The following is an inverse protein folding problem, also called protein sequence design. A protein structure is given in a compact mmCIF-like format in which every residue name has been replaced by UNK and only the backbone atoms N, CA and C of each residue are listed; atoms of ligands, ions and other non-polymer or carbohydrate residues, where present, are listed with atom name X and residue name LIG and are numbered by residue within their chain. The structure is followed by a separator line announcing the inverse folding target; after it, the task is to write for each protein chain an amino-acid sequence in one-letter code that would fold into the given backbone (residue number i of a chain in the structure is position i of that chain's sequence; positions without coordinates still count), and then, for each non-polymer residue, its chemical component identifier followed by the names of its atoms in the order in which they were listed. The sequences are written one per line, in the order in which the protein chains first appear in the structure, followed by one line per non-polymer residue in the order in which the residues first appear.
data_IF_534803591964
#
_entry.id   IF_534803591964
#
_cell.length_a   1.000
_cell.length_b   1.000
_cell.length_c   1.000
_cell.angle_alpha   90.00
_cell.angle_beta   90.00
_cell.angle_gamma   90.00
#
_symmetry.space_group_name_H-M   'P 1'
#
loop_
_entity.id
_entity.type
_entity.pdbx_description
1 polymer ?
#
# COMPACT_ATOMS: atom_id res chain seq x y z
N UNK A 1 -22.19 -0.86 19.56
CA UNK A 1 -21.22 -1.52 17.70
C UNK A 1 -22.59 -1.68 17.23
N UNK A 2 -22.76 -0.93 15.73
CA UNK A 2 -23.48 -1.79 14.98
C UNK A 2 -23.46 -2.72 14.50
N UNK A 3 -24.04 -3.83 14.12
CA UNK A 3 -23.89 -4.71 12.84
C UNK A 3 -23.27 -5.02 11.99
N UNK A 4 -23.11 -3.49 11.34
CA UNK A 4 -22.00 -2.88 10.34
C UNK A 4 -20.40 -2.77 10.70
N UNK A 5 -19.94 -1.76 11.79
CA UNK A 5 -19.00 -2.47 12.66
C UNK A 5 -18.40 -3.55 13.04
N UNK A 6 -19.57 -4.29 13.29
CA UNK A 6 -18.71 -5.79 13.87
C UNK A 6 -18.48 -7.02 12.51
N UNK A 7 -19.55 -6.14 11.05
CA UNK A 7 -18.46 -7.21 10.04
C UNK A 7 -17.37 -6.40 9.65
N UNK A 8 -17.66 -5.36 10.11
CA UNK A 8 -15.89 -4.28 9.42
C UNK A 8 -14.98 -5.32 10.15
N UNK A 9 -14.96 -4.99 11.35
CA UNK A 9 -14.08 -5.99 12.31
C UNK A 9 -13.97 -7.05 12.29
N UNK A 10 -14.91 -8.12 11.77
CA UNK A 10 -14.61 -9.35 11.30
C UNK A 10 -13.68 -9.39 9.93
N UNK A 11 -14.15 -8.88 8.95
CA UNK A 11 -13.27 -8.72 7.95
C UNK A 11 -11.60 -8.57 8.56
N UNK A 12 -11.63 -7.35 9.32
CA UNK A 12 -10.28 -6.75 9.70
C UNK A 12 -9.17 -8.10 10.30
N UNK A 13 -10.00 -8.72 11.25
CA UNK A 13 -9.80 -9.92 11.48
C UNK A 13 -9.49 -11.34 10.68
N UNK A 14 -10.09 -11.36 9.39
CA UNK A 14 -10.13 -12.50 8.70
C UNK A 14 -8.75 -11.70 7.50
N UNK A 15 -8.91 -10.69 7.65
CA UNK A 15 -7.85 -10.25 6.42
C UNK A 15 -6.31 -10.79 7.25
N UNK A 16 -5.99 -10.40 8.59
CA UNK A 16 -5.43 -10.65 9.65
C UNK A 16 -4.97 -11.96 9.58
N UNK A 17 -5.80 -13.40 9.89
CA UNK A 17 -5.67 -14.51 9.94
C UNK A 17 -4.76 -14.79 8.54
N UNK A 18 -5.53 -14.70 7.00
CA UNK A 18 -5.24 -14.98 5.85
C UNK A 18 -3.94 -14.46 5.67
N UNK A 19 -2.91 -12.95 6.35
CA UNK A 19 -1.73 -12.73 6.00
C UNK A 19 -0.68 -13.49 6.74
N UNK A 20 -1.36 -14.10 8.24
CA UNK A 20 -0.83 -15.15 9.27
C UNK A 20 -0.26 -16.37 8.21
N UNK A 21 -1.27 -16.79 7.76
CA UNK A 21 -1.34 -18.10 7.31
C UNK A 21 -0.17 -18.47 5.74
N UNK A 22 -0.22 -16.66 4.76
CA UNK A 22 0.13 -16.90 3.92
C UNK A 22 1.70 -16.69 4.21
N UNK A 23 2.22 -15.80 5.11
CA UNK A 23 3.51 -16.14 5.77
C UNK A 23 3.97 -16.76 6.25
N UNK A 24 3.41 -17.87 7.46
CA UNK A 24 3.34 -18.87 7.86
C UNK A 24 4.15 -20.20 6.52
N UNK A 25 2.87 -20.08 5.29
CA UNK A 25 3.13 -20.78 4.02
C UNK A 25 4.29 -20.33 3.29
N UNK A 26 4.60 -19.54 3.25
CA UNK A 26 6.27 -18.71 2.76
C UNK A 26 7.02 -19.28 3.57
N UNK A 27 7.44 -18.95 4.94
CA UNK A 27 8.31 -19.77 5.31
C UNK A 27 8.79 -21.25 5.65
N UNK A 28 7.74 -22.08 5.33
CA UNK A 28 7.60 -23.43 5.22
C UNK A 28 7.81 -23.82 3.90
N UNK A 29 7.46 -23.17 2.75
CA UNK A 29 8.11 -23.01 1.68
C UNK A 29 9.67 -22.83 1.41
N UNK A 30 10.05 -21.98 1.93
CA UNK A 30 11.47 -21.80 2.42
C UNK A 30 12.30 -22.56 3.02
N UNK A 31 11.53 -24.28 3.52
CA UNK A 31 11.88 -25.10 4.27
C UNK A 31 12.42 -24.74 5.75
N UNK A 32 12.05 -23.66 6.42
CA UNK A 32 11.85 -22.89 7.77
C UNK A 32 10.50 -23.35 8.66
N UNK A 33 11.01 -23.54 9.93
CA UNK A 33 9.88 -23.66 10.82
C UNK A 33 8.93 -22.92 11.00
N UNK A 34 7.74 -23.20 10.49
CA UNK A 34 6.43 -21.58 11.05
C UNK A 34 5.21 -22.32 11.71
N UNK A 35 4.42 -22.03 12.96
CA UNK A 35 3.45 -22.04 13.14
C UNK A 35 2.78 -21.70 12.26
N UNK A 36 1.81 -22.46 11.71
CA UNK A 36 0.28 -22.16 11.18
C UNK A 36 -0.74 -21.92 11.43
N UNK A 37 -1.22 -20.63 11.26
CA UNK A 37 -2.52 -20.39 12.39
C UNK A 37 -3.51 -21.99 11.78
N UNK A 38 -4.49 -22.13 13.58
CA UNK A 38 -5.36 -22.79 13.03
C UNK A 38 -6.98 -22.00 12.73
N UNK A 39 -8.30 -22.63 12.85
CA UNK A 39 -9.15 -21.85 12.38
C UNK A 39 -9.57 -19.99 12.39
N UNK A 40 -10.16 -19.45 11.83
CA UNK A 40 -10.01 -18.30 12.02
C UNK A 40 -10.60 -17.60 13.27
N UNK A 41 -10.89 -16.84 13.63
CA UNK A 41 -11.04 -16.26 14.95
C UNK A 41 -12.76 -16.62 14.99
N UNK A 42 -13.24 -16.63 16.62
CA UNK A 42 -14.89 -16.82 16.20
C UNK A 42 -15.65 -15.94 16.27
N UNK A 43 -15.42 -14.19 15.98
CA UNK A 43 -16.20 -13.04 15.36
C UNK A 43 -16.23 -13.48 14.46
N UNK A 44 -15.49 -13.63 13.45
CA UNK A 44 -15.11 -14.09 11.98
C UNK A 44 -16.47 -14.88 11.64
N UNK A 45 -16.35 -16.48 12.74
CA UNK A 45 -17.64 -17.14 12.15
C UNK A 45 -18.65 -16.85 12.10
N UNK A 46 -18.94 -15.87 13.62
CA UNK A 46 -20.63 -15.53 14.07
C UNK A 46 -20.54 -14.24 12.76
N UNK A 47 -20.11 -13.25 12.19
CA UNK A 47 -20.10 -12.59 11.38
C UNK A 47 -20.52 -13.06 9.76
N UNK A 48 -20.02 -13.92 9.50
CA UNK A 48 -20.23 -15.45 8.16
C UNK A 48 -21.79 -14.92 8.03
N UNK A 49 -22.98 -15.48 9.09
CA UNK A 49 -24.17 -15.54 9.24
C UNK A 49 -25.13 -13.98 8.88
N UNK A 50 -24.47 -13.25 9.37
CA UNK A 50 -25.10 -11.83 8.76
C UNK A 50 -25.44 -11.23 7.25
N UNK A 51 -26.04 -10.53 7.08
CA UNK A 51 -26.31 -10.01 5.79
C UNK A 51 -25.85 -9.09 5.13
N UNK A 52 -25.81 -8.36 4.11
CA UNK A 52 -25.28 -7.25 2.94
C UNK A 52 -23.83 -7.99 2.47
N UNK A 53 -22.90 -6.91 1.93
CA UNK A 53 -21.46 -7.29 1.33
C UNK A 53 -21.12 -7.88 1.85
N UNK A 54 -20.36 -7.38 3.00
CA UNK A 54 -19.31 -7.80 4.35
C UNK A 54 -19.26 -9.18 4.30
N UNK A 55 -21.18 -9.61 4.72
CA UNK A 55 -20.86 -11.14 5.00
C UNK A 55 -20.83 -12.05 4.17
N UNK A 56 -21.26 -11.55 2.49
CA UNK A 56 -21.16 -11.99 1.77
C UNK A 56 -19.72 -12.06 1.26
N UNK A 57 -18.77 -11.29 1.38
CA UNK A 57 -17.49 -11.42 1.57
C UNK A 57 -16.66 -12.26 2.49
N UNK A 58 -17.52 -12.20 3.78
CA UNK A 58 -16.89 -13.39 4.49
C UNK A 58 -17.37 -15.03 4.16
N UNK A 59 -18.49 -14.82 3.92
CA UNK A 59 -18.56 -16.19 3.46
C UNK A 59 -17.98 -16.71 2.31
N UNK A 60 -17.53 -16.10 1.49
CA UNK A 60 -16.83 -16.51 -0.15
C UNK A 60 -15.66 -16.72 0.36
N UNK A 61 -14.68 -15.99 1.56
CA UNK A 61 -13.51 -16.19 1.36
C UNK A 61 -13.25 -17.35 2.52
N UNK A 62 -13.99 -17.76 3.33
CA UNK A 62 -14.33 -18.59 4.49
C UNK A 62 -13.91 -20.13 3.55
N UNK A 63 -15.15 -19.90 2.55
CA UNK A 63 -15.28 -20.67 1.88
C UNK A 63 -14.07 -21.30 0.64
N UNK A 64 -13.43 -20.07 0.57
CA UNK A 64 -12.16 -20.35 -0.64
C UNK A 64 -11.62 -20.89 0.67
N UNK A 65 -10.74 -20.57 2.25
CA UNK A 65 -10.18 -20.74 2.85
C UNK A 65 -10.24 -22.11 3.15
N UNK A 66 -11.33 -22.76 3.27
CA UNK A 66 -11.64 -24.50 3.44
C UNK A 66 -11.34 -25.60 2.52
N UNK A 67 -11.45 -24.95 1.11
CA UNK A 67 -10.84 -25.58 -0.33
C UNK A 67 -9.22 -25.43 -0.41
N UNK A 68 -8.49 -24.62 0.57
CA UNK A 68 -7.35 -24.23 0.31
C UNK A 68 -6.27 -25.53 1.03
N UNK A 69 -5.27 -26.31 -0.03
CA UNK A 69 -4.37 -27.04 0.30
C UNK A 69 -3.27 -26.92 1.28
N UNK A 70 -3.65 -27.82 2.43
CA UNK A 70 -2.29 -27.71 2.95
C UNK A 70 -1.00 -27.98 2.87
N UNK A 71 -0.83 -28.57 2.09
CA UNK A 71 -0.19 -29.47 1.29
C UNK A 71 0.17 -29.64 -0.16
N UNK A 72 1.21 -29.77 -1.09
CA UNK A 72 2.66 -29.32 -0.52
C UNK A 72 2.48 -27.42 -0.09
N UNK A 73 3.65 -26.89 -0.01
CA UNK A 73 3.86 -25.87 1.18
C UNK A 73 3.61 -24.47 -0.30
N UNK A 74 4.53 -24.63 -1.22
CA UNK A 74 4.17 -23.99 -2.36
C UNK A 74 2.91 -23.25 -2.47
N UNK A 75 2.04 -24.44 -3.04
CA UNK A 75 0.38 -24.51 -3.36
C UNK A 75 -0.39 -23.98 -2.47
N UNK A 76 0.28 -24.24 -1.25
CA UNK A 76 -0.70 -23.53 0.24
C UNK A 76 -0.10 -22.09 0.08
N UNK A 77 0.68 -21.50 -0.17
CA UNK A 77 1.15 -20.34 0.02
C UNK A 77 0.39 -19.47 -0.86
N UNK A 78 0.77 -20.24 -2.36
CA UNK A 78 0.16 -19.73 -3.46
C UNK A 78 -1.64 -19.18 -3.58
N UNK A 79 -2.37 -20.32 -2.75
CA UNK A 79 -3.86 -20.58 -2.71
C UNK A 79 -3.96 -18.68 -1.72
N UNK A 80 -3.27 -19.16 -0.32
CA UNK A 80 -3.60 -18.66 0.56
C UNK A 80 -3.41 -17.13 -0.04
N UNK A 81 -2.57 -16.31 -0.82
CA UNK A 81 -1.89 -15.26 -1.01
C UNK A 81 -2.70 -14.86 -2.29
N UNK A 82 -3.85 -15.69 -3.21
CA UNK A 82 -4.34 -15.29 -3.61
C UNK A 82 -5.54 -15.23 -3.33
N UNK A 83 -6.14 -16.07 -1.94
CA UNK A 83 -7.62 -15.47 -1.56
C UNK A 83 -7.41 -14.31 -0.74
N UNK A 84 -6.33 -14.03 -0.12
CA UNK A 84 -5.86 -12.54 0.63
C UNK A 84 -5.91 -11.20 -0.45
N UNK A 85 -5.27 -11.46 -1.49
CA UNK A 85 -5.76 -10.70 -2.50
C UNK A 85 -6.70 -10.22 -3.28
N UNK A 86 -7.46 -11.07 -3.01
CA UNK A 86 -8.87 -11.59 -3.78
C UNK A 86 -9.98 -10.88 -2.83
N UNK A 87 -9.67 -11.09 -1.55
CA UNK A 87 -10.52 -10.83 -0.40
C UNK A 87 -10.42 -9.11 -0.16
N UNK A 88 -9.06 -8.73 -0.50
CA UNK A 88 -8.75 -7.14 0.09
C UNK A 88 -9.03 -6.29 -1.22
N UNK A 89 -8.98 -6.86 -2.40
CA UNK A 89 -9.35 -5.96 -3.87
C UNK A 89 -11.73 -6.18 -3.47
N UNK A 90 -11.87 -7.15 -3.16
CA UNK A 90 -13.22 -7.21 -3.40
C UNK A 90 -13.77 -6.33 -1.92
N UNK A 91 -13.41 -5.98 -1.16
CA UNK A 91 -13.66 -5.08 -0.04
C UNK A 91 -13.90 -3.99 -0.28
N UNK A 92 -13.28 -3.50 -0.91
CA UNK A 92 -13.88 -1.89 -1.71
C UNK A 92 -13.03 -1.48 -3.22
N UNK A 93 -13.76 -0.23 -4.30
CA UNK A 93 -13.29 -0.44 -5.29
C UNK A 93 -11.98 0.47 -5.05
N UNK A 94 -11.48 1.22 -3.92
CA UNK A 94 -10.06 2.05 -3.65
C UNK A 94 -8.82 0.54 -3.44
N UNK A 95 -9.28 -0.32 -2.95
CA UNK A 95 -8.57 -1.58 -3.07
C UNK A 95 -8.21 -2.28 -3.85
N UNK A 96 -9.16 -2.20 -4.61
CA UNK A 96 -9.22 -2.74 -6.26
C UNK A 96 -8.25 -1.35 -7.00
N UNK A 97 -8.22 -0.49 -7.13
CA UNK A 97 -7.71 0.40 -7.76
C UNK A 97 -6.17 0.06 -7.25
N UNK A 98 -5.72 0.30 -5.95
CA UNK A 98 -4.75 0.51 -5.62
C UNK A 98 -4.12 -0.90 -5.69
N UNK A 99 -4.43 -2.20 -5.41
CA UNK A 99 -3.94 -3.37 -5.98
C UNK A 99 -3.54 -3.52 -7.79
N UNK A 100 -4.54 -2.55 -8.42
CA UNK A 100 -4.12 -2.78 -9.81
C UNK A 100 -2.74 -1.86 -10.34
N UNK A 101 -2.67 -0.98 -9.49
CA UNK A 101 -1.74 0.42 -10.03
C UNK A 101 -0.37 -0.23 -8.94
N UNK A 102 -0.39 -0.86 -7.85
CA UNK A 102 -0.25 -0.44 -7.13
C UNK A 102 1.00 -1.88 -6.31
N UNK A 103 0.50 -3.36 -6.48
CA UNK A 103 0.71 -4.35 -5.76
C UNK A 103 1.78 -4.93 -6.40
N UNK A 104 2.87 -4.75 -7.49
CA UNK A 104 3.69 -5.12 -8.02
C UNK A 104 4.89 -4.00 -7.83
N UNK A 105 4.73 -2.92 -8.22
CA UNK A 105 6.13 -1.98 -7.63
C UNK A 105 6.39 -2.34 -6.29
N UNK A 106 8.00 -1.56 -5.85
CA UNK A 106 8.61 -1.73 -4.78
C UNK A 106 7.76 -0.44 -3.90
N UNK A 107 6.63 -0.60 -3.71
CA UNK A 107 5.52 0.75 -3.03
C UNK A 107 5.88 0.41 -1.45
N UNK A 108 5.32 1.64 -1.03
CA UNK A 108 4.52 1.76 0.09
C UNK A 108 3.35 2.52 0.39
N UNK A 109 2.07 2.14 0.59
CA UNK A 109 0.63 2.85 0.65
C UNK A 109 0.13 2.63 2.16
N UNK A 110 -0.31 3.65 2.50
CA UNK A 110 -0.49 3.87 3.82
C UNK A 110 -1.82 5.25 3.63
N UNK A 111 -2.70 4.77 4.54
CA UNK A 111 -3.62 6.02 4.94
C UNK A 111 -3.54 5.79 6.63
N UNK A 112 -3.51 7.24 6.73
CA UNK A 112 -3.79 7.90 8.26
C UNK A 112 -4.81 8.78 8.83
N UNK A 113 -5.41 8.87 9.99
CA UNK A 113 -6.24 10.01 10.65
C UNK A 113 -5.26 11.62 10.31
N UNK A 114 -5.62 12.43 10.42
CA UNK A 114 -5.66 13.95 10.43
C UNK A 114 -5.80 14.44 12.30
N UNK A 115 -4.67 14.75 13.16
CA UNK A 115 -4.71 14.69 14.02
C UNK A 115 -4.15 15.72 14.88
N UNK A 116 -3.11 16.48 13.68
CA UNK A 116 -1.71 17.56 13.96
C UNK A 116 -2.21 18.39 13.37
N UNK A 117 -1.77 19.65 13.58
CA UNK A 117 -2.11 20.79 13.29
C UNK A 117 -1.36 20.99 12.24
N UNK A 118 -0.13 20.75 12.33
CA UNK A 118 0.99 21.06 10.77
C UNK A 118 0.62 19.11 10.21
N UNK A 119 0.56 19.48 9.00
CA UNK A 119 0.64 17.87 8.34
C UNK A 119 1.45 16.45 8.59
N UNK A 120 2.74 17.12 8.55
CA UNK A 120 4.15 16.63 8.61
C UNK A 120 4.17 15.58 9.55
N UNK A 121 3.49 15.92 10.58
CA UNK A 121 2.88 15.02 12.22
C UNK A 121 2.56 13.85 11.73
N UNK A 122 2.05 14.10 10.78
CA UNK A 122 0.44 12.78 10.38
C UNK A 122 1.21 11.92 10.10
N UNK A 123 2.39 12.43 8.70
CA UNK A 123 2.85 11.78 7.83
C UNK A 123 3.46 11.26 8.14
N UNK A 124 4.26 11.76 9.22
CA UNK A 124 5.48 11.18 9.88
C UNK A 124 5.10 9.77 11.01
N UNK A 125 3.82 9.85 11.40
CA UNK A 125 3.24 8.68 12.16
C UNK A 125 3.00 7.81 11.67
N UNK A 126 2.29 7.71 10.38
CA UNK A 126 1.88 6.85 9.50
C UNK A 126 2.73 5.96 8.78
N UNK A 127 3.90 6.95 8.58
CA UNK A 127 5.44 6.03 8.07
C UNK A 127 6.13 5.08 9.25
N UNK A 128 5.79 5.83 10.64
CA UNK A 128 6.51 5.01 11.98
C UNK A 128 5.31 4.28 11.97
N UNK A 129 4.60 3.81 11.36
CA UNK A 129 3.12 3.21 11.81
C UNK A 129 2.27 2.80 13.01
N UNK A 130 2.21 4.02 13.43
CA UNK A 130 1.72 4.00 14.27
C UNK A 130 -0.06 4.77 14.96
N UNK A 131 0.01 4.63 13.34
CA UNK A 131 -1.64 5.01 13.31
C UNK A 131 -2.48 4.03 12.38
N UNK A 132 -3.65 3.83 12.76
CA UNK A 132 -4.21 2.62 11.56
C UNK A 132 -5.02 3.83 10.54
N UNK A 133 -5.49 3.18 9.70
CA UNK A 133 -6.40 3.63 8.84
C UNK A 133 -7.51 3.89 9.29
N UNK A 134 -7.80 4.80 9.68
CA UNK A 134 -9.82 5.10 9.59
C UNK A 134 -10.80 4.42 9.22
N UNK A 135 -10.67 4.11 7.87
CA UNK A 135 -11.52 3.11 7.18
C UNK A 135 -11.47 1.42 7.41
N UNK A 136 -9.92 1.14 7.70
CA UNK A 136 -9.65 -0.26 7.48
C UNK A 136 -9.49 -0.63 6.34
N UNK A 137 -8.97 0.25 5.01
CA UNK A 137 -8.48 -0.27 3.91
C UNK A 137 -6.65 -0.69 3.99
N UNK A 138 -6.89 -0.47 2.30
CA UNK A 138 -5.33 -1.49 2.49
C UNK A 138 -4.41 -0.45 2.53
N UNK A 139 -3.41 -1.29 3.44
CA UNK A 139 -1.78 -0.96 3.42
C UNK A 139 -1.37 -2.14 2.26
N UNK A 140 -0.06 -1.31 1.98
CA UNK A 140 0.39 -1.78 0.92
C UNK A 140 1.80 -1.83 1.57
N UNK A 141 2.33 -2.72 2.21
CA UNK A 141 3.69 -2.22 3.08
C UNK A 141 4.81 -3.89 2.94
N UNK A 142 5.67 -4.17 1.93
CA UNK A 142 6.12 -5.27 1.57
C UNK A 142 6.76 -5.96 2.40
N UNK A 143 7.59 -5.43 3.44
CA UNK A 143 8.29 -5.03 4.42
C UNK A 143 7.99 -4.81 5.36
N UNK A 144 6.48 -5.18 6.05
CA UNK A 144 6.43 -4.69 7.42
C UNK A 144 6.83 -5.79 8.18
N UNK A 145 6.87 -6.96 7.99
CA UNK A 145 7.62 -7.97 9.10
C UNK A 145 8.58 -8.66 8.56
N UNK A 146 9.43 -7.78 7.83
CA UNK A 146 10.66 -7.71 7.52
C UNK A 146 11.89 -7.25 9.14
N UNK A 147 12.47 -8.65 9.57
CA UNK A 147 13.46 -7.83 10.91
C UNK A 147 14.37 -7.17 10.31
N UNK A 148 14.64 -7.21 9.48
CA UNK A 148 16.26 -6.54 8.61
C UNK A 148 15.76 -4.88 9.45
N UNK A 149 14.39 -4.53 8.80
CA UNK A 149 14.20 -3.30 9.25
C UNK A 149 14.54 -2.32 10.60
N UNK A 150 14.67 -3.61 12.05
CA UNK A 150 15.10 -3.14 13.29
C UNK A 150 16.39 -3.02 13.05
N UNK A 151 17.40 -3.48 12.40
CA UNK A 151 19.36 -3.30 12.17
C UNK A 151 19.50 -2.56 10.83
N UNK A 152 18.89 -2.28 10.14
CA UNK A 152 19.78 -2.09 8.98
C UNK A 152 19.25 -0.22 8.97
N UNK A 153 19.97 0.69 9.10
CA UNK A 153 19.81 2.25 9.13
C UNK A 153 19.05 2.50 8.01
N UNK A 154 18.25 3.26 7.85
CA UNK A 154 17.48 3.85 6.97
C UNK A 154 16.95 2.85 5.60
N UNK A 155 16.40 1.52 6.43
CA UNK A 155 15.51 0.52 5.59
C UNK A 155 14.59 1.53 4.85
N UNK A 156 14.20 0.78 3.07
CA UNK A 156 12.91 1.23 2.55
C UNK A 156 12.01 1.76 3.17
N UNK A 157 10.71 2.67 3.34
CA UNK A 157 9.81 3.38 4.57
C UNK A 157 9.99 3.59 5.69
N UNK A 158 11.50 3.35 6.23
CA UNK A 158 11.75 4.09 7.34
C UNK A 158 11.72 5.79 7.21
N UNK A 159 10.86 6.39 8.27
CA UNK A 159 10.41 7.50 8.48
C UNK A 159 12.28 8.44 8.46
N UNK A 160 11.88 9.58 7.40
CA UNK A 160 13.15 10.71 7.59
C UNK A 160 12.71 10.89 8.83
N UNK A 161 13.81 12.17 9.44
CA UNK A 161 14.21 12.68 10.52
C UNK A 161 13.04 13.88 10.34
N UNK A 162 12.43 14.23 11.05
CA UNK A 162 11.20 15.03 11.09
C UNK A 162 11.80 16.51 10.86
N UNK A 163 13.15 16.83 11.53
CA UNK A 163 13.68 18.13 11.08
C UNK A 163 13.97 18.13 9.71
N UNK A 164 13.26 19.00 8.91
CA UNK A 164 13.76 19.43 7.36
C UNK A 164 13.00 18.08 6.42
N UNK A 165 12.01 17.64 6.94
CA UNK A 165 11.10 16.61 6.35
C UNK A 165 9.65 17.73 5.08
N UNK A 166 9.35 18.54 6.10
CA UNK A 166 8.38 19.42 4.89
C UNK A 166 9.24 20.23 3.89
N UNK A 167 10.23 20.57 4.23
CA UNK A 167 10.96 21.55 3.32
C UNK A 167 11.90 20.54 1.98
N UNK A 168 11.49 19.94 1.96
CA UNK A 168 11.81 18.75 0.89
C UNK A 168 10.74 18.08 0.03
N UNK A 169 9.91 18.51 0.16
CA UNK A 169 8.27 18.46 -0.35
C UNK A 169 7.95 19.82 -1.13
N UNK A 170 7.21 19.25 -2.24
CA UNK A 170 6.99 20.42 -3.02
C UNK A 170 5.27 20.18 -3.50
N UNK A 171 4.61 20.99 -3.15
CA UNK A 171 3.24 21.07 -3.29
C UNK A 171 2.90 20.74 -5.02
N UNK A 172 1.58 20.05 -5.23
CA UNK A 172 1.41 19.52 -6.40
C UNK A 172 -0.29 19.58 -6.88
N UNK A 173 -0.19 20.76 -8.14
CA UNK A 173 -1.81 20.41 -8.50
C UNK A 173 -2.44 18.73 -8.72
N UNK A 174 -3.83 18.61 -8.56
CA UNK A 174 -3.93 17.74 -8.30
C UNK A 174 -4.03 16.63 -9.87
N UNK A 175 -3.79 17.38 -10.80
CA UNK A 175 -3.58 17.09 -12.30
C UNK A 175 -2.26 16.38 -12.39
N UNK A 176 -1.06 16.76 -11.56
CA UNK A 176 0.22 16.74 -11.51
C UNK A 176 0.17 15.44 -10.56
N UNK A 177 -0.34 15.74 -9.21
CA UNK A 177 -0.43 14.31 -8.41
C UNK A 177 -1.10 12.78 -8.80
N UNK A 178 -2.29 13.01 -9.74
CA UNK A 178 -2.75 11.96 -10.76
C UNK A 178 -1.48 11.45 -11.47
N UNK A 179 -0.56 11.71 -12.24
CA UNK A 179 0.10 11.41 -13.15
C UNK A 179 1.59 11.41 -12.32
N UNK A 180 2.06 11.55 -11.36
CA UNK A 180 3.06 11.15 -10.59
C UNK A 180 2.42 9.62 -9.28
N UNK A 181 1.65 10.08 -9.23
CA UNK A 181 1.10 8.15 -8.69
C UNK A 181 0.88 7.25 -9.80
N UNK A 182 0.74 7.44 -11.13
CA UNK A 182 0.57 6.41 -12.31
C UNK A 182 1.91 6.17 -12.62
N UNK A 183 3.18 6.77 -12.88
CA UNK A 183 4.45 6.46 -13.09
C UNK A 183 4.81 5.77 -11.61
N UNK A 184 4.00 5.44 -10.44
CA UNK A 184 4.80 4.64 -9.28
C UNK A 184 4.91 3.30 -10.06
N UNK A 185 4.41 3.16 -11.46
CA UNK A 185 3.79 1.73 -11.84
C UNK A 185 5.07 1.50 -13.34
N UNK A 186 5.69 2.21 -13.16
CA UNK A 186 6.94 1.79 -13.75
C UNK A 186 8.22 1.03 -13.29
N UNK A 187 8.37 1.24 -12.02
CA UNK A 187 8.96 0.31 -11.00
C UNK A 187 8.47 -1.22 -11.02
N UNK A 188 9.68 -1.75 -11.54
CA UNK A 188 9.76 -3.11 -11.67
C UNK A 188 9.16 -3.77 -13.27
N UNK A 189 8.16 -3.22 -13.43
CA UNK A 189 7.07 -3.78 -15.31
C UNK A 189 7.89 -3.32 -16.15
N UNK A 190 8.61 -4.01 -17.15
CA UNK A 190 8.46 -4.03 -18.29
C UNK A 190 9.64 -2.87 -19.08
N UNK A 191 10.06 -2.55 -18.02
CA UNK A 191 10.68 -1.19 -18.04
C UNK A 191 10.15 0.35 -19.44
N UNK A 192 8.73 0.18 -19.52
CA UNK A 192 8.16 0.97 -20.56
C UNK A 192 7.51 2.01 -19.55
N UNK A 193 7.35 3.04 -20.14
CA UNK A 193 7.07 4.27 -19.63
C UNK A 193 5.56 4.38 -19.29
N UNK A 194 4.57 4.56 -18.45
CA UNK A 194 3.48 4.74 -18.88
C UNK A 194 2.76 5.61 -19.53
N UNK A 195 3.42 6.37 -20.47
CA UNK A 195 2.75 6.95 -21.61
C UNK A 195 3.01 5.85 -23.20
N UNK A 196 3.34 5.21 -22.93
CA UNK A 196 4.03 4.25 -23.97
C UNK A 196 3.45 2.95 -23.88
N UNK A 197 2.44 2.76 -23.01
CA UNK A 197 1.74 1.28 -22.07
C UNK A 197 0.15 1.65 -22.84
N UNK A 198 -0.10 0.09 -23.16
CA UNK A 198 -1.63 0.81 -23.84
C UNK A 198 -3.00 0.21 -23.15
N UNK A 199 -2.47 0.19 -21.23
CA UNK A 199 -2.90 0.59 -20.16
C UNK A 199 -2.96 1.53 -19.43
N UNK A 200 -2.23 2.81 -20.36
CA UNK A 200 -1.99 4.06 -19.76
C UNK A 200 -3.94 4.89 -18.99
N UNK A 201 -4.11 4.43 -19.79
CA UNK A 201 -5.92 5.75 -19.27
C UNK A 201 -6.39 4.73 -18.03
N UNK A 202 -6.46 3.96 -18.15
CA UNK A 202 -6.40 2.76 -16.70
C UNK A 202 -5.73 3.36 -15.49
N UNK A 203 -4.65 3.11 -15.73
CA UNK A 203 -3.52 3.45 -14.85
C UNK A 203 -3.51 4.95 -14.16
N UNK A 204 -4.37 5.67 -15.01
CA UNK A 204 -4.63 6.75 -14.43
C UNK A 204 -6.00 7.20 -13.97
N UNK A 205 -6.47 6.34 -14.20
CA UNK A 205 -8.47 6.12 -13.67
C UNK A 205 -8.22 5.46 -12.36
N UNK A 206 -7.32 4.69 -11.80
CA UNK A 206 -6.95 4.30 -10.72
C UNK A 206 -6.63 5.16 -9.64
N UNK A 207 -5.06 6.08 -10.55
CA UNK A 207 -4.48 6.46 -9.49
C UNK A 207 -5.69 8.15 -9.25
N UNK A 208 -6.79 8.40 -9.90
CA UNK A 208 -7.64 9.07 -9.50
C UNK A 208 -8.41 8.53 -8.46
N UNK A 209 -9.14 7.17 -8.16
CA UNK A 209 -9.91 6.49 -8.05
C UNK A 209 -9.11 6.73 -6.26
N UNK A 210 -8.03 6.56 -6.37
CA UNK A 210 -7.21 6.67 -5.20
C UNK A 210 -7.20 7.61 -4.51
N UNK A 211 -6.91 9.46 -4.94
CA UNK A 211 -6.88 10.13 -4.94
C UNK A 211 -8.03 11.00 -4.30
N UNK A 212 -9.28 10.48 -4.97
CA UNK A 212 -10.46 10.33 -4.32
C UNK A 212 -11.42 10.60 -3.48
N UNK A 213 -10.44 9.58 -2.78
CA UNK A 213 -10.29 9.21 -1.36
C UNK A 213 -10.57 10.61 -0.60
N UNK A 214 -9.35 10.92 -0.60
CA UNK A 214 -9.26 12.72 0.25
C UNK A 214 -9.71 13.58 -0.06
N UNK A 215 -10.74 14.06 -0.89
CA UNK A 215 -12.15 14.77 -1.44
C UNK A 215 -11.81 15.55 -2.45
N UNK A 216 -12.24 16.65 -3.02
CA UNK A 216 -12.10 17.21 -3.84
C UNK A 216 -11.01 18.77 -3.62
N UNK A 217 -10.64 18.89 -2.22
CA UNK A 217 -10.14 20.26 -1.15
C UNK A 217 -8.97 19.38 -1.01
N UNK A 218 -8.31 18.40 -1.13
CA UNK A 218 -7.17 17.49 -0.96
C UNK A 218 -6.29 18.22 -1.49
N UNK A 219 -5.19 18.70 -0.63
CA UNK A 219 -4.03 19.17 -1.09
C UNK A 219 -2.45 18.06 -1.17
N UNK A 220 -1.95 18.44 -2.25
CA UNK A 220 -0.82 16.88 -2.45
C UNK A 220 0.68 17.87 -2.74
N UNK A 221 1.61 16.98 -2.22
CA UNK A 221 3.05 17.08 -2.11
C UNK A 221 3.93 15.72 -2.54
N UNK A 222 5.04 16.40 -3.39
CA UNK A 222 6.08 15.22 -3.70
C UNK A 222 7.19 15.89 -3.51
N UNK A 223 8.05 14.66 -3.11
CA UNK A 223 9.71 14.93 -3.14
C UNK A 223 10.30 15.14 -4.90
N UNK A 224 9.72 15.14 -5.77
CA UNK A 224 9.77 15.65 -6.83
C UNK A 224 10.58 17.03 -6.85
N UNK A 225 11.77 17.30 -7.33
CA UNK A 225 12.55 18.19 -7.34
C UNK A 225 11.56 19.41 -8.94
N UNK A 226 11.21 18.89 -9.94
CA UNK A 226 10.86 19.34 -10.46
C UNK A 226 9.53 20.31 -10.73
N UNK A 227 8.48 19.52 -9.35
CA UNK A 227 7.67 20.07 -8.53
C UNK A 227 7.57 21.57 -8.30
N UNK A 228 8.76 21.80 -7.55
CA UNK A 228 9.21 23.26 -7.11
C UNK A 228 9.28 24.14 -8.10
N UNK A 229 9.58 23.77 -8.76
CA UNK A 229 9.38 24.95 -10.25
C UNK A 229 7.82 25.24 -10.79
N UNK A 230 7.29 23.84 -11.10
CA UNK A 230 6.14 23.29 -12.25
C UNK A 230 5.30 22.67 -11.32
N UNK A 231 4.38 22.88 -10.18
CA UNK A 231 3.54 22.19 -9.13
C UNK A 231 2.25 21.52 -10.64
N UNK A 232 2.20 21.87 -11.89
CA UNK A 232 1.52 21.58 -12.66
C UNK A 232 2.14 20.11 -13.63
N UNK A 233 3.61 19.99 -13.65
CA UNK A 233 4.06 18.59 -14.11
C UNK A 233 3.21 17.38 -14.37
N UNK A 234 3.14 17.26 -16.05
CA UNK A 234 2.89 16.17 -16.36
C UNK A 234 4.32 14.78 -15.84
N UNK A 235 4.08 14.06 -14.99
CA UNK A 235 4.52 13.26 -15.08
C UNK A 235 4.91 11.93 -15.84
N UNK A 236 3.75 11.67 -15.80
CA UNK A 236 3.96 10.57 -17.55
C UNK A 236 4.56 11.16 -18.77
N UNK A 237 4.36 12.09 -19.08
CA UNK A 237 5.26 12.81 -20.20
C UNK A 237 6.85 12.58 -19.80
N UNK A 238 7.15 12.74 -18.93
CA UNK A 238 8.99 12.54 -17.91
C UNK A 238 9.24 11.32 -17.84
N UNK A 239 8.09 10.26 -17.18
CA UNK A 239 8.61 9.06 -17.48
C UNK A 239 8.95 9.39 -15.28
N UNK A 240 9.50 7.66 -15.07
CA UNK A 240 9.89 8.09 -13.68
C UNK A 240 11.16 8.36 -13.60
N UNK A 241 11.58 7.51 -14.82
CA UNK A 241 13.34 7.75 -15.02
C UNK A 241 13.39 9.35 -15.43
N UNK A 242 13.25 9.97 -16.05
CA UNK A 242 12.72 11.40 -15.84
C UNK A 242 12.36 12.39 -14.75
N UNK A 243 12.54 12.13 -13.97
CA UNK A 243 11.82 12.68 -12.62
C UNK A 243 12.83 12.68 -11.54
N UNK A 244 13.44 13.66 -10.97
CA UNK A 244 14.62 13.95 -10.08
C UNK A 244 13.82 14.03 -8.72
N UNK A 245 14.33 13.43 -7.73
CA UNK A 245 13.70 13.65 -6.49
C UNK A 245 14.24 13.63 -4.88
N UNK A 246 14.19 14.44 -4.39
CA UNK A 246 15.03 14.39 -2.64
C UNK A 246 14.90 13.06 -2.46
N UNK A 247 15.92 12.65 -1.66
CA UNK A 247 16.12 10.98 -1.51
C UNK A 247 16.38 11.10 -0.18
N UNK A 248 15.69 10.53 0.76
CA UNK A 248 15.10 10.46 2.38
C UNK A 248 15.73 9.16 2.86
N UNK A 249 15.94 7.89 1.26
CA UNK A 249 16.88 6.99 1.70
C UNK A 249 18.21 7.20 2.30
N UNK A 250 19.03 6.68 2.80
CA UNK A 250 20.05 6.48 3.37
C UNK A 250 21.04 5.60 3.40
N UNK A 251 20.19 4.49 2.62
CA UNK A 251 21.28 2.74 2.51
C UNK A 251 21.34 2.77 1.00
N UNK A 252 21.99 2.40 0.26
CA UNK A 252 22.10 1.55 -0.84
C UNK A 252 21.77 0.50 -1.49
N UNK A 253 22.19 -0.90 -0.28
CA UNK A 253 21.93 -1.81 -0.15
C UNK A 253 21.23 -2.66 0.65
N UNK A 254 20.49 -2.97 0.30
CA UNK A 254 19.75 -4.36 1.18
C UNK A 254 19.21 -5.26 0.45
N UNK A 255 19.59 -6.77 1.13
CA UNK A 255 19.41 -8.25 1.08
C UNK A 255 20.01 -8.13 -0.66
N UNK A 256 20.84 -7.68 -1.36
CA UNK A 256 21.43 -7.98 -2.96
C UNK A 256 20.16 -7.42 -3.82
N UNK A 257 19.59 -5.83 -3.12
CA UNK A 257 19.40 -5.01 -3.65
C UNK A 257 19.63 -3.58 -3.58
N UNK A 258 19.91 -2.72 -4.96
CA UNK A 258 20.59 -1.56 -4.97
C UNK A 258 19.31 -0.71 -4.84
N UNK A 259 19.48 0.54 -3.64
CA UNK A 259 17.71 1.18 -3.39
C UNK A 259 18.61 2.75 -4.21
N UNK A 260 18.30 3.04 -5.15
CA UNK A 260 19.08 4.25 -5.78
C UNK A 260 17.77 5.67 -5.85
N UNK A 261 16.86 5.00 -6.26
CA UNK A 261 15.10 6.20 -6.75
C UNK A 261 14.03 6.11 -5.65
N UNK A 262 13.69 7.32 -5.28
CA UNK A 262 12.57 7.17 -5.09
C UNK A 262 11.23 8.32 -5.36
N UNK A 263 10.28 7.94 -5.35
CA UNK A 263 9.00 9.11 -5.52
C UNK A 263 7.63 8.78 -5.07
N UNK A 264 7.79 9.81 -3.80
CA UNK A 264 6.78 9.86 -3.09
C UNK A 264 5.53 11.03 -3.52
N UNK A 265 4.29 10.80 -2.92
CA UNK A 265 3.43 11.46 -3.04
C UNK A 265 2.86 11.49 -1.63
N UNK A 266 2.13 12.73 -1.29
CA UNK A 266 1.31 12.89 0.00
C UNK A 266 -0.05 13.30 0.08
N UNK A 267 -1.08 12.72 -0.25
CA UNK A 267 -2.18 13.47 0.19
C UNK A 267 -2.48 13.84 1.54
N UNK A 268 -2.94 15.15 1.38
CA UNK A 268 -3.73 16.03 2.91
C UNK A 268 -4.86 15.81 2.62
N UNK A 269 -6.01 15.66 3.40
CA UNK A 269 -7.39 16.64 3.75
C UNK A 269 -7.42 17.01 5.01
N UNK A 270 -8.62 17.21 5.52
CA UNK A 270 -9.07 17.55 7.08
C UNK A 270 -9.29 16.91 7.47
N UNK A 271 -9.66 15.61 7.29
CA UNK A 271 -9.54 13.96 8.10
C UNK A 271 -8.57 13.15 8.17
N UNK A 272 -7.45 12.67 6.59
CA UNK A 272 -6.98 12.09 6.41
C UNK A 272 -5.59 12.31 5.85
N UNK A 273 -4.81 11.68 5.91
CA UNK A 273 -3.10 11.82 5.25
C UNK A 273 -3.06 10.21 4.74
N UNK A 274 -2.78 10.51 3.03
CA UNK A 274 -2.37 9.45 2.10
C UNK A 274 -0.84 9.23 2.15
N UNK A 275 0.01 8.35 1.90
CA UNK A 275 1.02 8.16 1.78
C UNK A 275 1.33 7.33 0.23
N UNK A 276 2.04 7.47 -0.61
CA UNK A 276 2.40 6.58 -1.73
C UNK A 276 3.96 6.74 -2.28
N UNK A 277 4.74 6.15 -2.24
CA UNK A 277 6.06 6.11 -2.09
C UNK A 277 6.52 5.01 -2.62
N UNK A 278 7.75 4.82 -3.33
CA UNK A 278 7.51 3.68 -4.84
C UNK A 278 9.53 4.05 -4.73
N UNK A 279 10.34 3.02 -4.48
CA UNK A 279 11.36 2.88 -4.65
C UNK A 279 12.16 1.81 -5.34
N UNK A 280 12.60 2.87 -6.92
CA UNK A 280 14.08 2.08 -7.51
C UNK A 280 14.84 0.95 -6.64
N UNK A 281 14.25 -0.35 -6.73
CA UNK A 281 14.66 -1.22 -6.27
C UNK A 281 15.53 -2.22 -7.55
N UNK A 282 17.09 -2.41 -7.55
CA UNK A 282 17.66 -3.43 -8.48
C UNK A 282 18.78 -4.42 -8.27
#
# INVERSE_FOLDING_TARGET
MSTSDDQRAALDLLDAHLEDLWRAAVELGRGNRAVVPGAPPQPVAAAVAGEGAAAELLRWAYGELARVPRSPAHAFALSVGTTLRELRRRRSPWNAAALRLLDDPYVFLATGPRRHGDWAEDVLALMHREVEDPRGWLRIDGDRANGARAVVPAYPFAPPPAAGFRDRLHELERGAAVTALAVMAEEWRDDRPVRDRPERDALLADARVLLDRYGPDARFWTNALDAAADPGRDFVRAGLQGTRAHRFTTGEYLNGIDLFEELGLISVSDDEVGVFWSFGAY
#
